data_IF_413877040028
#
_entry.id   IF_413877040028
#
_cell.length_a   1.000
_cell.length_b   1.000
_cell.length_c   1.000
_cell.angle_alpha   90.00
_cell.angle_beta   90.00
_cell.angle_gamma   90.00
#
_symmetry.space_group_name_H-M   'P 1'
#
loop_
_entity.id
_entity.type
_entity.pdbx_description
1 polymer ?
#
# COMPACT_ATOMS: atom_id res chain seq x y z
N UNK A 1 4.12 28.93 3.70
CA UNK A 1 3.16 28.20 2.80
C UNK A 1 1.50 28.23 3.44
N UNK A 2 0.69 28.74 3.10
CA UNK A 2 -0.70 28.23 3.67
C UNK A 2 -1.44 26.84 2.73
N UNK A 3 -1.48 26.17 3.26
CA UNK A 3 -1.89 24.76 2.39
C UNK A 3 -3.21 25.09 2.13
N UNK A 4 -3.65 24.57 0.64
CA UNK A 4 -4.65 24.65 0.20
C UNK A 4 -5.78 23.91 1.37
N UNK A 5 -6.82 23.99 1.70
CA UNK A 5 -8.23 23.42 2.07
C UNK A 5 -8.40 22.23 1.33
N UNK A 6 -7.96 21.84 -0.08
CA UNK A 6 -8.49 20.72 -1.20
C UNK A 6 -6.72 19.99 -0.05
N UNK A 7 -6.14 19.90 -0.66
CA UNK A 7 -5.09 19.17 -0.26
C UNK A 7 -5.03 18.56 1.12
N UNK A 8 -5.44 18.76 2.06
CA UNK A 8 -5.90 18.66 3.23
C UNK A 8 -7.41 17.71 3.13
N UNK A 9 -8.54 17.95 2.57
CA UNK A 9 -9.18 17.39 2.53
C UNK A 9 -9.05 15.85 1.54
N UNK A 10 -8.14 15.81 0.53
CA UNK A 10 -7.41 14.79 0.13
C UNK A 10 -6.96 14.12 0.62
N UNK A 11 -6.00 14.50 1.98
CA UNK A 11 -5.20 13.70 2.60
C UNK A 11 -6.27 12.94 3.73
N UNK A 12 -6.94 13.93 4.52
CA UNK A 12 -8.17 13.06 5.50
C UNK A 12 -8.83 12.56 4.60
N UNK A 13 -9.37 12.08 3.09
CA UNK A 13 -10.42 11.03 2.16
C UNK A 13 -9.45 10.13 2.76
N UNK A 14 -7.91 10.01 1.95
CA UNK A 14 -7.53 8.70 2.07
C UNK A 14 -7.26 7.97 3.49
N UNK A 15 -7.04 8.83 4.34
CA UNK A 15 -7.05 8.04 5.52
C UNK A 15 -7.88 7.52 5.87
N UNK A 16 -8.91 8.16 5.82
CA UNK A 16 -10.62 7.79 6.43
C UNK A 16 -10.57 6.41 5.54
N UNK A 17 -10.14 6.41 4.37
CA UNK A 17 -10.44 5.05 3.76
C UNK A 17 -9.61 4.06 3.81
N UNK A 18 -8.10 4.31 4.00
CA UNK A 18 -7.50 3.22 4.72
C UNK A 18 -8.12 2.74 5.80
N UNK A 19 -8.11 3.55 6.53
CA UNK A 19 -9.02 3.04 8.29
C UNK A 19 -10.28 2.21 7.75
N UNK A 20 -11.38 3.04 7.14
CA UNK A 20 -12.32 1.76 6.59
C UNK A 20 -12.44 0.46 6.38
N UNK A 21 -10.87 0.73 5.81
CA UNK A 21 -10.32 -0.74 4.75
C UNK A 21 -9.92 -1.63 5.93
N UNK A 22 -9.54 -1.16 6.59
CA UNK A 22 -8.25 -2.23 7.70
C UNK A 22 -9.16 -2.62 8.87
N UNK A 23 -10.54 -1.83 8.92
CA UNK A 23 -11.83 -2.24 10.00
C UNK A 23 -12.59 -3.10 9.72
N UNK A 24 -12.96 -3.22 8.52
CA UNK A 24 -13.44 -4.43 7.46
C UNK A 24 -12.62 -5.88 7.36
N UNK A 25 -11.48 -5.72 7.84
CA UNK A 25 -10.48 -7.17 7.29
C UNK A 25 -10.27 -7.59 8.49
N UNK A 26 -9.46 -8.77 8.90
CA UNK A 26 -9.01 -9.08 10.18
C UNK A 26 -8.00 -8.90 10.40
N UNK A 27 -7.53 -8.99 11.80
CA UNK A 27 -6.32 -8.63 12.17
C UNK A 27 -4.98 -9.56 11.60
N UNK A 28 -4.98 -10.72 11.22
CA UNK A 28 -4.28 -11.66 10.58
C UNK A 28 -4.16 -11.21 9.01
N UNK A 29 -5.34 -10.73 8.29
CA UNK A 29 -5.32 -10.05 6.79
C UNK A 29 -4.52 -9.08 7.11
N UNK A 30 -4.96 -8.04 8.19
CA UNK A 30 -4.14 -6.81 8.30
C UNK A 30 -2.19 -6.72 8.07
N UNK A 31 -2.08 -8.24 9.07
CA UNK A 31 -0.88 -8.36 9.33
C UNK A 31 -0.30 -8.97 7.84
N UNK A 32 -0.71 -9.41 7.21
CA UNK A 32 -0.02 -9.87 5.61
C UNK A 32 -0.11 -8.56 4.83
N UNK A 33 -1.41 -8.11 4.49
CA UNK A 33 -1.18 -6.80 3.94
C UNK A 33 0.20 -5.61 4.41
N UNK A 34 0.31 -5.56 5.45
CA UNK A 34 1.33 -4.41 5.80
C UNK A 34 2.58 -4.97 6.12
N UNK A 35 2.72 -6.58 6.25
CA UNK A 35 4.25 -7.12 5.76
C UNK A 35 4.16 -7.26 4.33
N UNK A 36 3.22 -8.01 3.34
CA UNK A 36 3.41 -7.40 1.73
C UNK A 36 3.84 -6.04 1.73
N UNK A 37 3.64 -4.72 2.20
CA UNK A 37 3.78 -3.50 2.01
C UNK A 37 5.25 -2.92 2.13
N UNK A 38 5.55 -3.53 3.77
CA UNK A 38 6.53 -3.40 4.21
C UNK A 38 8.06 -4.30 3.45
N UNK A 39 7.86 -5.44 3.16
CA UNK A 39 8.60 -6.10 1.93
C UNK A 39 9.06 -5.39 0.95
N UNK A 40 7.73 -4.94 0.27
CA UNK A 40 8.12 -4.29 -1.06
C UNK A 40 8.90 -2.71 -1.07
N UNK A 41 8.53 -2.19 0.20
CA UNK A 41 9.59 -1.04 0.51
C UNK A 41 10.80 -0.73 1.16
N UNK A 42 10.76 -2.48 2.07
CA UNK A 42 12.64 -2.96 1.93
C UNK A 42 12.95 -3.05 0.96
N UNK A 43 12.57 -3.89 -0.41
CA UNK A 43 13.19 -4.31 -1.10
C UNK A 43 13.81 -3.79 -2.00
N UNK A 44 12.50 -2.68 -2.09
CA UNK A 44 13.20 -0.42 -2.92
C UNK A 44 13.98 0.14 -2.03
N UNK A 45 14.29 -0.32 -0.95
CA UNK A 45 15.34 0.62 -0.14
C UNK A 45 14.95 1.63 -0.08
N UNK A 46 13.28 1.57 0.11
CA UNK A 46 12.53 3.30 1.04
C UNK A 46 12.57 2.50 2.57
N UNK A 47 12.41 1.78 3.40
CA UNK A 47 12.94 1.45 4.38
C UNK A 47 13.52 0.46 4.85
N UNK A 48 13.85 0.55 6.31
CA UNK A 48 14.91 -0.56 6.71
C UNK A 48 13.90 -1.54 7.60
N UNK A 49 14.27 -2.82 7.78
CA UNK A 49 14.26 -4.07 8.26
C UNK A 49 13.33 -3.44 9.99
N UNK A 50 13.84 -2.47 10.46
CA UNK A 50 13.52 -2.09 12.05
C UNK A 50 12.67 -1.12 12.01
N UNK A 51 12.13 -0.72 10.95
CA UNK A 51 11.50 0.34 10.93
C UNK A 51 10.09 0.10 10.76
N UNK A 52 9.01 0.81 11.52
CA UNK A 52 7.67 0.50 11.34
C UNK A 52 6.73 1.20 10.56
N UNK A 53 5.73 1.40 10.39
CA UNK A 53 4.80 1.99 9.73
C UNK A 53 4.32 3.12 10.76
N UNK A 54 3.77 2.76 11.52
CA UNK A 54 3.59 3.60 12.72
C UNK A 54 4.36 4.45 13.46
N UNK A 55 5.90 4.21 13.24
CA UNK A 55 6.87 5.21 13.48
C UNK A 55 7.07 6.13 12.67
N UNK A 56 7.10 5.93 10.87
CA UNK A 56 6.80 6.46 9.90
C UNK A 56 5.89 7.65 10.15
N UNK A 57 4.30 6.93 10.13
CA UNK A 57 3.48 7.86 10.08
C UNK A 57 3.42 8.68 11.86
N UNK A 58 4.44 8.40 12.78
CA UNK A 58 4.09 9.46 14.11
C UNK A 58 5.32 11.12 13.26
N UNK A 59 6.24 9.99 12.77
CA UNK A 59 7.51 11.15 11.91
C UNK A 59 6.72 12.38 11.79
N UNK A 60 5.41 11.21 10.60
CA UNK A 60 4.93 12.47 8.90
C UNK A 60 4.05 13.38 10.31
N UNK A 61 3.47 13.26 11.12
CA UNK A 61 2.54 14.26 11.88
C UNK A 61 3.52 15.20 12.75
N UNK A 62 4.33 15.05 13.00
CA UNK A 62 5.37 15.55 14.19
C UNK A 62 6.23 16.75 13.62
N UNK A 63 6.69 16.19 11.97
CA UNK A 63 7.19 16.77 11.36
C UNK A 63 7.06 18.29 10.58
N UNK A 64 8.21 19.51 10.87
CA UNK A 64 8.04 20.55 10.06
C UNK A 64 7.62 20.57 8.52
N UNK A 65 7.91 19.86 7.60
CA UNK A 65 8.56 20.05 6.67
C UNK A 65 7.24 18.99 6.18
N UNK A 66 6.26 18.79 5.25
CA UNK A 66 5.50 17.80 4.49
C UNK A 66 6.18 17.47 3.25
N UNK A 67 5.33 16.39 2.81
CA UNK A 67 5.48 15.70 1.17
C UNK A 67 5.96 16.71 0.24
N UNK A 68 4.81 17.86 0.57
CA UNK A 68 5.28 19.03 -1.16
C UNK A 68 6.31 20.13 -0.67
N UNK A 69 7.19 20.05 0.69
CA UNK A 69 8.29 20.62 -0.12
C UNK A 69 9.51 19.60 -0.49
N UNK A 70 8.96 18.15 -1.10
CA UNK A 70 10.10 17.52 -1.60
C UNK A 70 9.99 17.03 -3.33
N UNK A 71 10.82 16.75 -3.93
CA UNK A 71 10.85 16.36 -5.45
C UNK A 71 10.01 15.21 -5.54
N UNK A 72 10.29 14.19 -4.26
CA UNK A 72 9.49 13.00 -4.48
C UNK A 72 9.37 12.46 -3.57
N UNK A 73 8.03 11.20 -2.91
CA UNK A 73 8.07 10.23 -1.77
C UNK A 73 9.24 9.51 -0.99
N UNK A 74 10.27 9.69 -1.95
CA UNK A 74 11.48 8.95 -1.56
C UNK A 74 12.33 9.90 -0.86
N UNK A 75 12.47 11.04 -1.13
CA UNK A 75 13.07 12.27 -0.35
C UNK A 75 12.37 12.70 0.76
N UNK A 76 10.80 12.85 0.59
CA UNK A 76 10.16 12.50 1.76
C UNK A 76 10.75 12.07 3.17
N UNK A 77 10.41 10.39 2.18
CA UNK A 77 10.63 9.24 3.59
C UNK A 77 12.27 9.43 4.11
N UNK A 78 13.16 9.49 3.49
CA UNK A 78 14.79 10.46 3.72
C UNK A 78 14.78 10.97 4.82
N UNK A 79 13.86 12.23 4.62
CA UNK A 79 13.95 13.26 5.49
C UNK A 79 13.13 12.99 7.09
N UNK A 80 11.84 12.34 6.69
CA UNK A 80 11.27 11.82 8.05
C UNK A 80 11.82 10.43 8.91
N UNK A 81 13.26 9.89 8.25
CA UNK A 81 14.39 8.78 8.94
C UNK A 81 15.08 9.30 9.60
N UNK A 82 15.59 10.29 8.69
CA UNK A 82 17.43 10.75 8.99
C UNK A 82 17.02 12.01 9.80
N UNK A 83 16.21 12.89 10.11
CA UNK A 83 16.19 14.16 10.23
C UNK A 83 15.07 14.39 11.43
N UNK A 84 13.90 13.38 11.16
CA UNK A 84 12.65 13.69 12.54
C UNK A 84 13.28 12.38 13.26
N UNK A 85 13.82 13.25 14.94
CA UNK A 85 14.12 12.11 15.97
C UNK A 85 12.35 12.25 16.83
N UNK A 86 11.97 11.11 17.22
CA UNK A 86 11.40 10.89 17.96
C UNK A 86 11.51 10.78 19.84
N UNK A 87 11.60 11.37 20.63
CA UNK A 87 11.58 11.60 21.82
C UNK A 87 10.52 10.45 22.85
N UNK A 88 10.78 10.17 24.25
CA UNK A 88 9.77 9.38 24.68
C UNK A 88 8.68 9.69 24.22
N UNK A 89 7.83 10.68 24.62
CA UNK A 89 7.40 11.40 24.88
C UNK A 89 6.32 11.04 23.55
N UNK A 90 7.18 11.22 22.60
CA UNK A 90 6.39 10.90 21.22
C UNK A 90 6.24 9.52 20.66
N UNK A 91 7.09 8.75 21.60
CA UNK A 91 6.73 6.98 21.63
C UNK A 91 5.84 6.59 22.50
N UNK A 92 5.48 7.25 23.52
CA UNK A 92 4.24 6.90 24.04
C UNK A 92 2.75 6.81 23.72
N UNK A 93 2.90 7.85 22.01
CA UNK A 93 1.89 8.40 21.87
C UNK A 93 1.18 6.66 20.74
N UNK A 94 2.13 5.60 20.43
CA UNK A 94 2.47 4.49 19.68
C UNK A 94 1.24 3.88 21.00
N UNK A 95 1.21 3.66 22.47
CA UNK A 95 0.62 2.85 23.19
C UNK A 95 -0.81 2.91 23.46
N UNK A 96 -1.36 4.16 22.47
CA UNK A 96 -2.30 4.13 22.55
C UNK A 96 -3.02 3.85 21.48
N UNK A 97 -3.86 2.52 21.57
CA UNK A 97 -4.25 1.95 20.67
C UNK A 97 -5.42 2.90 19.10
N UNK A 98 -6.19 3.96 19.40
CA UNK A 98 -6.66 4.59 18.10
C UNK A 98 -5.44 5.65 17.72
N UNK A 99 -4.29 6.38 18.03
CA UNK A 99 -3.34 6.68 17.90
C UNK A 99 -2.26 5.72 17.15
N UNK A 100 -2.40 4.85 17.53
CA UNK A 100 -1.51 3.54 16.93
C UNK A 100 -2.09 3.20 15.26
N UNK A 101 -3.11 2.91 15.50
CA UNK A 101 -4.16 2.90 14.11
C UNK A 101 -4.20 3.95 13.39
N UNK A 102 -4.11 5.05 13.70
CA UNK A 102 -3.79 6.42 13.25
C UNK A 102 -2.67 6.64 12.33
N UNK A 103 -1.99 6.24 13.38
CA UNK A 103 -0.31 6.45 12.32
C UNK A 103 0.16 5.22 11.54
N UNK A 104 -0.70 4.10 11.38
CA UNK A 104 -0.30 2.93 10.94
C UNK A 104 -0.64 3.21 9.49
N UNK A 105 -1.91 3.73 9.53
CA UNK A 105 -2.70 4.32 8.44
C UNK A 105 -2.04 5.53 7.53
N UNK A 106 -1.31 6.26 7.93
CA UNK A 106 -0.41 7.50 7.62
C UNK A 106 0.78 6.64 7.30
N UNK A 107 1.78 5.74 7.91
CA UNK A 107 2.56 5.22 7.24
C UNK A 107 2.39 4.18 5.85
N UNK A 108 1.44 3.86 5.87
CA UNK A 108 0.96 2.62 4.82
C UNK A 108 0.61 3.81 3.80
N UNK A 109 0.10 4.55 3.98
CA UNK A 109 0.12 5.44 2.66
C UNK A 109 1.31 6.11 2.31
N UNK A 110 2.24 6.67 3.00
CA UNK A 110 3.30 7.08 2.42
C UNK A 110 4.13 5.93 1.96
N UNK A 111 4.32 4.77 2.52
CA UNK A 111 5.17 3.73 1.83
C UNK A 111 4.53 3.36 0.41
N UNK A 112 3.25 3.06 0.67
CA UNK A 112 2.49 2.91 -0.65
C UNK A 112 2.49 3.77 -1.76
N UNK A 113 2.66 5.26 -1.61
CA UNK A 113 2.88 6.00 -2.30
C UNK A 113 4.01 5.95 -2.89
N UNK A 114 4.96 5.66 -2.25
CA UNK A 114 6.68 5.91 -2.69
C UNK A 114 7.04 4.84 -3.54
N UNK A 115 6.31 3.52 -3.12
CA UNK A 115 6.43 2.40 -4.09
C UNK A 115 5.80 2.17 -5.17
N UNK A 116 4.78 3.11 -4.80
CA UNK A 116 3.86 3.24 -6.62
C UNK A 116 4.89 4.22 -7.36
N UNK A 117 5.13 5.57 -6.76
CA UNK A 117 6.24 6.53 -7.26
C UNK A 117 7.12 5.31 -8.18
N UNK A 118 8.16 4.72 -7.46
CA UNK A 118 9.30 4.20 -7.40
C UNK A 118 9.16 3.31 -9.01
N UNK A 119 7.93 2.24 -8.98
CA UNK A 119 7.48 1.14 -9.89
C UNK A 119 6.71 1.43 -10.51
N UNK A 120 6.24 2.69 -10.54
CA UNK A 120 5.60 3.83 -11.77
C UNK A 120 4.39 2.78 -11.62
N UNK A 121 3.68 2.52 -11.40
CA UNK A 121 2.17 1.85 -11.06
C UNK A 121 1.34 2.85 -9.89
N UNK A 122 0.09 2.43 -9.91
CA UNK A 122 -0.97 3.07 -8.92
C UNK A 122 -1.64 2.00 -8.24
N UNK A 123 -1.11 1.52 -7.28
CA UNK A 123 -2.08 0.51 -6.43
C UNK A 123 -2.71 1.36 -4.81
N UNK A 124 -3.68 0.98 -4.57
CA UNK A 124 -4.61 1.25 -3.63
C UNK A 124 -3.88 0.37 -2.49
N UNK A 125 -4.78 0.18 -1.20
CA UNK A 125 -4.41 -0.31 -0.07
C UNK A 125 -5.47 -1.81 -0.24
N UNK A 126 -6.63 -1.89 -1.22
CA UNK A 126 -7.62 -2.19 -1.51
C UNK A 126 -7.01 -3.71 -2.54
N UNK A 127 -5.88 -2.82 -3.53
CA UNK A 127 -5.02 -3.96 -4.16
C UNK A 127 -4.53 -4.88 -3.43
N UNK A 128 -3.54 -4.23 -2.51
CA UNK A 128 -2.69 -5.40 -1.53
C UNK A 128 -3.16 -6.15 -1.12
N UNK A 129 -4.57 -5.52 -0.20
CA UNK A 129 -5.65 -6.53 0.53
C UNK A 129 -6.25 -7.45 -0.53
N UNK A 130 -6.46 -7.46 -1.85
CA UNK A 130 -6.99 -8.57 -3.13
C UNK A 130 -5.07 -9.35 -3.09
N UNK A 131 -4.25 -8.90 -2.98
CA UNK A 131 -3.03 -10.02 -2.84
C UNK A 131 -2.63 -10.89 -2.13
N UNK A 132 -2.99 -10.00 -1.03
CA UNK A 132 -2.89 -10.83 0.54
C UNK A 132 -3.50 -11.86 0.79
N UNK A 133 -5.31 -11.74 0.13
CA UNK A 133 -6.18 -12.76 0.42
C UNK A 133 -5.92 -13.76 -0.74
N UNK A 134 -5.13 -13.54 -1.68
CA UNK A 134 -4.92 -14.73 -2.85
C UNK A 134 -3.71 -15.43 -2.38
N UNK A 135 -2.80 -14.64 -1.05
CA UNK A 135 -1.92 -15.49 -0.67
C UNK A 135 -0.42 -15.26 -1.23
N UNK A 136 -0.45 -13.90 -1.83
CA UNK A 136 1.12 -13.13 -2.24
C UNK A 136 1.50 -12.77 -0.88
N UNK A 137 2.14 -13.46 -0.29
CA UNK A 137 3.15 -12.88 0.86
C UNK A 137 4.53 -12.94 0.46
N UNK A 138 5.54 -13.39 -0.42
CA UNK A 138 6.43 -13.11 -0.99
C UNK A 138 6.76 -11.70 -2.01
N UNK A 139 7.32 -11.29 -1.85
CA UNK A 139 7.67 -9.80 -2.18
C UNK A 139 8.10 -10.42 -3.70
N UNK A 140 8.85 -10.96 -4.15
CA UNK A 140 9.26 -11.17 -5.51
C UNK A 140 7.92 -12.00 -6.09
N UNK A 141 7.39 -12.72 -5.63
CA UNK A 141 6.05 -13.23 -6.48
C UNK A 141 4.82 -11.57 -6.61
N UNK A 142 4.64 -10.90 -5.92
CA UNK A 142 4.49 -9.75 -6.01
C UNK A 142 5.24 -8.48 -7.34
N UNK A 143 6.65 -8.88 -7.04
CA UNK A 143 7.17 -7.60 -8.50
C UNK A 143 7.17 -8.61 -9.62
N UNK A 144 6.76 -10.13 -9.55
CA UNK A 144 7.01 -10.47 -10.66
C UNK A 144 5.31 -10.10 -11.47
N UNK A 145 4.07 -10.43 -10.63
CA UNK A 145 2.79 -10.08 -11.05
C UNK A 145 2.98 -8.35 -11.17
N UNK A 146 3.32 -7.29 -10.64
CA UNK A 146 3.67 -5.83 -10.98
C UNK A 146 4.08 -6.17 -12.53
N UNK A 147 5.41 -6.07 -12.05
CA UNK A 147 6.10 -6.39 -13.71
C UNK A 147 5.56 -7.01 -15.05
N UNK A 148 4.69 -8.23 -14.69
CA UNK A 148 3.41 -8.33 -15.91
C UNK A 148 2.94 -6.68 -16.25
N UNK A 149 2.12 -6.54 -15.34
CA UNK A 149 1.49 -5.59 -15.66
C UNK A 149 1.67 -4.16 -16.19
N UNK A 150 3.36 -3.79 -15.98
CA UNK A 150 4.13 -2.93 -16.40
C UNK A 150 4.77 -3.38 -18.19
N UNK A 151 4.99 -4.48 -18.06
CA UNK A 151 5.25 -5.34 -19.40
C UNK A 151 3.97 -5.07 -20.45
N UNK A 152 3.07 -5.06 -20.32
CA UNK A 152 1.74 -5.02 -20.86
C UNK A 152 1.35 -3.76 -20.93
N UNK A 153 1.42 -2.61 -20.34
CA UNK A 153 1.21 -1.16 -20.29
C UNK A 153 -0.21 -0.95 -19.59
N UNK A 154 -0.44 -2.01 -18.88
CA UNK A 154 -2.13 -2.15 -18.25
C UNK A 154 -1.82 -1.83 -16.88
N UNK A 155 -2.62 -0.39 -16.05
CA UNK A 155 -2.65 -0.23 -14.87
C UNK A 155 -2.93 -1.33 -13.92
N UNK A 156 -2.79 -2.11 -12.68
CA UNK A 156 -2.99 -2.64 -11.71
C UNK A 156 -4.03 -2.43 -11.23
N UNK A 157 -5.53 -2.51 -11.66
CA UNK A 157 -6.89 -1.31 -11.52
C UNK A 157 -7.54 -2.77 -10.25
N UNK A 158 -6.36 -3.59 -10.03
CA UNK A 158 -7.31 -4.95 -9.23
C UNK A 158 -8.46 -5.25 -8.50
N UNK A 159 -8.49 -4.74 -8.03
CA UNK A 159 -9.78 -4.37 -6.69
C UNK A 159 -10.89 -3.78 -7.94
N UNK A 160 -10.79 -2.93 -8.51
CA UNK A 160 -11.61 -1.98 -9.26
C UNK A 160 -12.28 -3.37 -10.57
N UNK A 161 -11.16 -4.11 -10.96
CA UNK A 161 -11.88 -4.94 -11.94
C UNK A 161 -12.20 -6.33 -11.11
N UNK A 162 -11.73 -6.32 -9.90
CA UNK A 162 -12.89 -7.78 -9.21
C UNK A 162 -14.01 -7.62 -8.71
N UNK A 163 -14.03 -6.32 -8.04
CA UNK A 163 -15.40 -5.69 -7.75
C UNK A 163 -15.96 -4.85 -8.99
N UNK A 164 -15.82 -5.50 -10.26
CA UNK A 164 -16.86 -5.02 -11.38
C UNK A 164 -16.57 -3.18 -11.53
N UNK A 165 -16.07 -2.46 -11.08
CA UNK A 165 -16.22 -1.07 -10.73
C UNK A 165 -15.61 -0.19 -12.16
N UNK A 166 -15.31 -0.72 -13.07
CA UNK A 166 -14.37 -0.41 -14.43
C UNK A 166 -15.29 -1.28 -15.33
N UNK A 167 -15.04 -1.00 -16.76
CA UNK A 167 -15.75 -1.11 -18.10
C UNK A 167 -15.58 -3.17 -18.09
N UNK A 168 -16.24 -3.34 -18.28
CA UNK A 168 -16.17 -5.13 -19.05
C UNK A 168 -14.88 -5.24 -19.51
N UNK A 169 -14.92 -4.34 -20.28
CA UNK A 169 -13.34 -5.27 -21.14
C UNK A 169 -12.15 -4.61 -20.96
N UNK A 170 -11.81 -3.45 -19.97
CA UNK A 170 -11.17 -3.04 -19.55
C UNK A 170 -10.93 -3.75 -18.01
N UNK A 171 -11.69 -4.51 -17.27
CA UNK A 171 -12.03 -5.29 -16.30
C UNK A 171 -11.44 -6.62 -16.50
N UNK A 172 -11.53 -6.78 -17.83
CA UNK A 172 -11.36 -8.23 -18.60
C UNK A 172 -9.85 -8.31 -18.95
N UNK A 173 -9.14 -7.00 -19.33
CA UNK A 173 -7.65 -6.72 -19.73
C UNK A 173 -6.72 -7.19 -18.43
N UNK A 174 -7.17 -6.31 -17.16
CA UNK A 174 -6.93 -6.30 -15.78
C UNK A 174 -6.63 -8.06 -15.68
N UNK A 175 -7.79 -8.78 -15.44
CA UNK A 175 -7.90 -9.59 -14.90
C UNK A 175 -7.31 -10.79 -15.90
N UNK A 176 -6.89 -10.55 -17.54
CA UNK A 176 -6.34 -11.70 -18.28
C UNK A 176 -4.58 -11.38 -17.89
N UNK A 177 -4.37 -9.95 -17.73
CA UNK A 177 -2.94 -9.70 -17.38
C UNK A 177 -2.37 -10.42 -15.96
N UNK A 178 -3.50 -10.03 -14.97
CA UNK A 178 -3.36 -10.46 -13.40
C UNK A 178 -2.99 -11.64 -13.71
N UNK A 179 -4.21 -12.58 -14.58
CA UNK A 179 -3.72 -14.09 -14.48
C UNK A 179 -2.50 -14.68 -15.28
N UNK A 180 -2.02 -14.01 -16.12
CA UNK A 180 -0.71 -14.02 -17.21
C UNK A 180 0.38 -13.84 -16.07
N UNK A 181 0.65 -13.03 -15.17
CA UNK A 181 1.21 -12.57 -13.97
C UNK A 181 1.52 -13.98 -12.69
N UNK A 182 0.44 -14.53 -12.46
CA UNK A 182 0.19 -15.08 -11.56
C UNK A 182 0.39 -16.80 -12.19
N UNK A 183 0.48 -16.80 -13.47
CA UNK A 183 1.06 -18.28 -14.30
C UNK A 183 2.48 -18.25 -13.54
N UNK A 184 3.34 -17.18 -13.85
CA UNK A 184 4.64 -16.69 -13.43
C UNK A 184 5.14 -17.07 -12.28
N UNK A 185 4.56 -17.51 -11.31
CA UNK A 185 4.97 -17.53 -9.63
C UNK A 185 4.42 -18.71 -9.40
N UNK A 186 5.46 -19.88 -8.36
CA UNK A 186 5.28 -21.55 -8.20
C UNK A 186 4.09 -21.89 -7.48
N UNK A 187 2.95 -20.94 -7.14
CA UNK A 187 1.77 -21.29 -6.32
C UNK A 187 0.66 -21.05 -6.90
N UNK A 188 0.95 -21.06 -8.68
CA UNK A 188 0.31 -20.37 -10.01
C UNK A 188 -1.64 -20.40 -9.52
N UNK A 189 -1.67 -21.83 -9.69
CA UNK A 189 -2.74 -22.24 -9.39
C UNK A 189 -3.50 -22.43 -7.88
N UNK A 190 -3.53 -22.08 -6.60
CA UNK A 190 -3.86 -22.26 -5.90
C UNK A 190 -4.19 -20.31 -5.18
N UNK A 191 -3.11 -19.87 -5.99
CA UNK A 191 -3.67 -18.58 -6.08
C UNK A 191 -4.58 -18.19 -6.84
N UNK A 192 -4.65 -18.60 -8.26
CA UNK A 192 -5.52 -18.00 -9.11
C UNK A 192 -6.81 -18.86 -8.37
N UNK A 193 -6.62 -19.50 -7.83
CA UNK A 193 -8.21 -20.42 -7.63
C UNK A 193 -8.79 -19.49 -6.60
N UNK A 194 -8.15 -18.49 -5.38
CA UNK A 194 -9.03 -17.90 -5.25
C UNK A 194 -9.06 -16.50 -5.39
N UNK A 195 -8.16 -16.21 -6.11
CA UNK A 195 -8.66 -14.88 -7.56
C UNK A 195 -9.87 -15.04 -7.79
N UNK A 196 -10.05 -16.34 -8.23
CA UNK A 196 -11.23 -16.87 -9.35
C UNK A 196 -12.40 -16.70 -8.28
N UNK A 197 -12.09 -17.62 -6.40
CA UNK A 197 -13.25 -17.15 -5.52
C UNK A 197 -13.62 -15.94 -5.63
N UNK A 198 -12.88 -14.52 -5.86
CA UNK A 198 -12.96 -13.05 -5.42
C UNK A 198 -13.75 -13.19 -6.71
N UNK A 199 -13.67 -13.14 -7.88
CA UNK A 199 -14.25 -12.80 -9.11
C UNK A 199 -15.85 -13.27 -9.14
N UNK A 200 -15.92 -14.90 -8.42
CA UNK A 200 -17.27 -15.41 -8.55
C UNK A 200 -18.36 -14.68 -7.47
N UNK A 201 -17.68 -14.35 -6.52
CA UNK A 201 -18.37 -13.51 -4.89
C UNK A 201 -18.93 -12.06 -4.95
N UNK A 202 -19.15 -11.72 -6.04
CA UNK A 202 -19.69 -10.32 -6.34
C UNK A 202 -20.61 -10.20 -7.51
#
# INVERSE_FOLDING_TARGET
>A
MIMDESTMKGLSGVLDKILKILSKITPELIKEVTSLISSVAELLGLKDEDDSSEELGLKSEIADKRLEDFDSREEYINYLKDDVELDEYDREKLNNESLKEKYSAKGLDIEMGAINEKIGVKLGLEDYVMMAKAGINKVQDFMTIIDTFKEKGVEPLINEAIERLIPMKEGATVIDTLKEGVNKIENAKATWDKFNDMLENF
#
